data_IF_065501243093
#
_entry.id   IF_065501243093
#
_cell.length_a   1.000
_cell.length_b   1.000
_cell.length_c   1.000
_cell.angle_alpha   90.00
_cell.angle_beta   90.00
_cell.angle_gamma   90.00
#
_symmetry.space_group_name_H-M   'P 1'
#
loop_
_entity.id
_entity.type
_entity.pdbx_description
1 polymer ?
#
# COMPACT_ATOMS: atom_id res chain seq x y z
N UNK A 1 -11.53 17.38 13.13
CA UNK A 1 -10.25 16.96 13.12
C UNK A 1 -10.18 16.73 11.89
N UNK A 2 -9.81 17.32 10.72
CA UNK A 2 -10.46 16.57 9.37
C UNK A 2 -8.91 15.84 8.96
N UNK A 3 -8.65 14.69 8.72
CA UNK A 3 -7.60 13.83 7.73
C UNK A 3 -7.17 14.90 6.93
N UNK A 4 -6.03 15.96 6.64
CA UNK A 4 -5.89 15.98 5.48
C UNK A 4 -5.79 15.24 4.58
N UNK A 5 -6.07 15.93 3.18
CA UNK A 5 -5.81 14.80 1.73
C UNK A 5 -4.88 14.67 1.84
N UNK A 6 -4.12 13.42 1.72
CA UNK A 6 -2.37 13.30 1.31
C UNK A 6 -2.16 14.13 0.37
N UNK A 7 -1.49 14.69 0.21
CA UNK A 7 -0.35 15.72 -0.74
C UNK A 7 0.08 14.57 -1.95
N UNK A 8 -0.41 15.39 -3.11
CA UNK A 8 -0.15 13.81 -4.08
C UNK A 8 1.19 13.47 -4.24
N UNK A 9 2.50 14.57 -3.83
CA UNK A 9 3.39 13.60 -3.98
C UNK A 9 3.71 12.70 -2.76
N UNK A 10 3.04 12.92 -1.82
CA UNK A 10 3.48 11.92 -0.47
C UNK A 10 2.19 10.56 -0.60
N UNK A 11 1.31 10.56 -1.35
CA UNK A 11 0.42 9.47 -2.18
C UNK A 11 1.49 8.79 -2.53
N UNK A 12 2.43 9.45 -3.85
CA UNK A 12 2.95 8.57 -4.92
C UNK A 12 4.14 7.74 -3.82
N UNK A 13 4.65 8.68 -3.27
CA UNK A 13 5.94 7.93 -1.79
C UNK A 13 5.48 6.93 -1.23
N UNK A 14 3.65 7.03 -0.69
CA UNK A 14 3.34 5.94 0.00
C UNK A 14 3.21 4.67 -0.68
N UNK A 15 2.40 5.26 -2.24
CA UNK A 15 2.50 3.50 -3.25
C UNK A 15 3.85 2.92 -3.66
N UNK A 16 4.96 3.89 -3.76
CA UNK A 16 6.39 3.16 -4.28
C UNK A 16 6.91 3.09 -2.74
N UNK A 17 6.91 3.07 -1.55
CA UNK A 17 6.94 2.07 -0.43
C UNK A 17 6.22 0.97 -0.74
N UNK A 18 5.06 1.06 -0.99
CA UNK A 18 4.03 -0.30 -1.46
C UNK A 18 4.49 -0.96 -2.13
N UNK A 19 4.90 -0.55 -3.59
CA UNK A 19 5.28 -1.54 -4.40
C UNK A 19 6.80 -1.99 -4.22
N UNK A 20 7.75 -1.32 -3.54
CA UNK A 20 9.39 -1.80 -2.94
C UNK A 20 9.33 -2.83 -2.62
N UNK A 21 8.40 -2.73 -1.13
CA UNK A 21 8.13 -3.54 -0.30
C UNK A 21 7.53 -4.89 -0.11
N UNK A 22 6.57 -5.01 -1.76
CA UNK A 22 5.44 -5.79 -2.10
C UNK A 22 4.62 -5.76 -0.80
N UNK A 23 4.14 -4.69 -0.54
CA UNK A 23 3.17 -4.72 0.57
C UNK A 23 1.69 -5.20 -0.01
N UNK A 24 0.90 -6.20 0.61
CA UNK A 24 -0.35 -6.46 -0.51
C UNK A 24 -1.37 -5.37 -0.45
N UNK A 25 -1.61 -4.54 0.69
CA UNK A 25 -2.62 -3.49 0.99
C UNK A 25 -2.70 -2.23 1.60
N UNK A 26 -3.16 -0.89 1.36
CA UNK A 26 -2.88 0.08 1.48
C UNK A 26 -3.01 0.32 3.30
N UNK A 27 -4.48 -0.25 3.85
CA UNK A 27 -3.71 -1.58 4.85
C UNK A 27 -2.83 -1.69 5.55
N UNK A 28 -2.20 -2.78 5.05
CA UNK A 28 -0.72 -3.10 5.78
C UNK A 28 -0.01 -1.84 5.76
N UNK A 29 0.60 -1.26 4.34
CA UNK A 29 1.24 -0.18 4.65
C UNK A 29 1.22 0.85 5.12
N UNK A 30 -0.27 1.85 5.48
CA UNK A 30 -0.41 2.66 7.00
C UNK A 30 -0.29 1.97 8.11
N UNK A 31 0.03 0.75 8.39
CA UNK A 31 0.40 -0.31 9.51
C UNK A 31 1.53 0.19 9.77
N UNK A 32 2.54 -0.37 8.99
CA UNK A 32 3.98 -0.14 8.29
C UNK A 32 4.18 0.97 8.39
N UNK A 33 3.85 2.25 8.05
CA UNK A 33 4.67 3.97 8.33
C UNK A 33 4.47 4.07 9.31
N UNK A 34 2.86 3.67 10.38
CA UNK A 34 2.76 3.95 11.80
C UNK A 34 4.00 3.41 12.21
N UNK A 35 4.51 2.23 12.43
CA UNK A 35 5.45 1.83 13.07
C UNK A 35 6.90 1.54 12.44
N UNK A 36 6.94 2.00 11.29
CA UNK A 36 8.70 1.92 10.80
C UNK A 36 8.87 3.68 10.81
N UNK A 37 10.03 3.72 11.19
CA UNK A 37 10.69 5.50 11.39
C UNK A 37 11.19 5.47 9.94
N UNK A 38 12.38 4.64 9.11
CA UNK A 38 12.45 4.72 7.89
C UNK A 38 11.20 5.14 7.25
N UNK A 39 10.11 4.68 7.06
CA UNK A 39 9.20 4.82 6.08
C UNK A 39 8.82 6.36 6.60
N UNK A 40 8.18 6.83 7.72
CA UNK A 40 7.91 8.32 8.10
C UNK A 40 9.26 8.81 7.55
N UNK A 41 10.47 8.84 7.56
CA UNK A 41 11.65 10.04 7.22
C UNK A 41 11.59 10.12 5.73
N UNK A 42 11.07 8.70 5.17
CA UNK A 42 11.07 9.25 3.99
C UNK A 42 9.89 9.45 3.00
N UNK A 43 8.69 9.71 3.90
CA UNK A 43 7.58 10.93 3.72
C UNK A 43 7.63 11.72 3.85
N UNK A 44 9.00 12.23 4.59
CA UNK A 44 8.70 13.46 5.94
C UNK A 44 7.74 13.97 6.32
N UNK A 45 8.02 12.68 7.33
CA UNK A 45 6.71 12.56 8.44
C UNK A 45 7.28 12.87 9.54
N UNK A 46 6.55 14.18 10.26
CA UNK A 46 7.25 13.83 11.85
C UNK A 46 6.96 12.50 13.05
N UNK A 47 7.47 12.24 13.92
CA UNK A 47 7.17 11.23 14.68
C UNK A 47 5.54 11.39 15.44
N UNK A 48 5.65 12.64 15.69
CA UNK A 48 3.95 12.64 16.07
C UNK A 48 2.75 13.39 15.01
N UNK A 49 3.17 13.16 13.65
CA UNK A 49 2.27 13.09 12.63
C UNK A 49 1.63 12.26 12.60
N UNK A 50 0.15 12.51 12.05
CA UNK A 50 -0.54 11.37 12.01
C UNK A 50 -0.86 10.80 10.65
N UNK A 51 -0.75 9.52 10.61
CA UNK A 51 -0.74 8.87 9.02
C UNK A 51 -2.10 8.93 9.23
N UNK A 52 -2.31 9.05 7.48
CA UNK A 52 -3.47 9.40 7.05
C UNK A 52 -4.48 7.73 6.83
N UNK A 53 -5.34 7.55 7.27
CA UNK A 53 -6.31 6.05 7.34
C UNK A 53 -6.61 5.94 6.06
N UNK A 54 -6.42 4.26 6.00
CA UNK A 54 -6.07 3.51 4.82
C UNK A 54 -7.44 3.25 3.65
N UNK A 55 -8.52 3.79 3.99
CA UNK A 55 -9.55 4.58 3.23
C UNK A 55 -9.18 5.94 2.90
N UNK A 56 -8.47 6.88 3.23
CA UNK A 56 -8.02 7.58 2.23
C UNK A 56 -7.34 8.05 1.93
N UNK A 57 -6.26 6.85 1.94
CA UNK A 57 -5.12 6.57 1.15
C UNK A 57 -5.96 6.22 0.00
N UNK A 58 -6.83 4.70 -0.12
CA UNK A 58 -7.36 4.14 -1.50
C UNK A 58 -8.43 5.03 -2.16
N UNK A 59 -8.99 5.84 -1.12
CA UNK A 59 -9.89 6.88 -2.43
C UNK A 59 -9.13 8.22 -2.81
N UNK A 60 -8.23 8.69 -2.22
CA UNK A 60 -6.88 9.60 -3.42
C UNK A 60 -6.27 8.60 -3.96
N UNK A 61 -6.04 7.46 -4.37
CA UNK A 61 -5.36 6.75 -5.43
C UNK A 61 -6.50 6.46 -6.38
N UNK A 62 -7.49 5.38 -6.15
CA UNK A 62 -8.79 5.67 -7.20
C UNK A 62 -9.28 6.70 -7.75
N UNK A 63 -9.33 8.06 -6.80
CA UNK A 63 -10.01 9.02 -7.87
C UNK A 63 -8.65 9.70 -8.44
N UNK A 64 -7.48 9.99 -7.68
CA UNK A 64 -6.28 9.99 -8.37
C UNK A 64 -5.60 9.21 -9.89
N UNK A 65 -5.81 8.28 -9.76
CA UNK A 65 -5.27 7.05 -10.78
C UNK A 65 -6.17 6.69 -11.65
N UNK A 66 -7.43 6.53 -11.53
CA UNK A 66 -8.69 6.46 -12.32
C UNK A 66 -8.79 7.58 -13.30
N UNK A 67 -8.80 8.57 -12.65
CA UNK A 67 -9.17 9.84 -13.22
C UNK A 67 -8.55 10.36 -14.42
N UNK A 68 -7.22 10.07 -14.80
CA UNK A 68 -6.22 10.15 -15.12
C UNK A 68 -5.07 9.26 -15.20
N UNK A 69 -4.10 8.99 -16.66
CA UNK A 69 -3.15 8.55 -16.36
C UNK A 69 -1.75 8.77 -15.86
N UNK A 70 -1.79 10.11 -15.53
CA UNK A 70 -0.63 10.94 -15.16
C UNK A 70 -0.46 10.80 -13.97
N UNK A 71 -0.56 9.88 -12.89
CA UNK A 71 -0.12 9.74 -11.86
C UNK A 71 0.15 8.21 -12.24
N UNK A 72 -0.63 7.29 -13.39
CA UNK A 72 0.24 5.89 -13.73
C UNK A 72 1.69 6.22 -13.98
N UNK A 73 1.54 7.42 -15.17
CA UNK A 73 3.03 7.37 -15.93
C UNK A 73 3.42 8.00 -14.72
N UNK A 74 3.76 8.85 -13.95
CA UNK A 74 4.37 9.40 -13.47
C UNK A 74 5.34 8.11 -12.57
N UNK A 75 4.43 7.17 -11.99
CA UNK A 75 4.72 6.24 -11.33
C UNK A 75 5.34 5.11 -11.37
N UNK A 76 5.47 4.83 -13.01
CA UNK A 76 5.40 3.77 -14.25
C UNK A 76 6.95 4.21 -13.73
N UNK A 77 7.31 5.70 -14.50
CA UNK A 77 8.52 6.26 -14.74
C UNK A 77 9.37 6.52 -13.55
N UNK A 78 9.32 6.80 -12.44
CA UNK A 78 9.58 6.67 -11.29
C UNK A 78 10.29 5.06 -11.30
N UNK A 79 9.49 3.97 -11.35
CA UNK A 79 10.02 2.73 -11.19
C UNK A 79 10.99 2.53 -11.86
N UNK A 80 10.15 2.55 -13.52
CA UNK A 80 11.69 2.66 -14.50
C UNK A 80 13.15 3.38 -14.17
N UNK A 81 13.01 4.51 -13.75
CA UNK A 81 14.37 5.20 -13.58
C UNK A 81 14.80 4.62 -11.87
N UNK A 82 13.97 3.90 -11.03
CA UNK A 82 14.90 2.88 -9.86
C UNK A 82 15.37 1.79 -10.69
N UNK A 83 14.55 0.83 -11.45
CA UNK A 83 15.23 -0.54 -12.35
C UNK A 83 16.56 -0.07 -13.08
N UNK A 84 16.89 0.91 -13.98
CA UNK A 84 17.47 0.96 -14.87
C UNK A 84 19.31 1.46 -14.14
N UNK A 85 18.80 2.15 -12.74
CA UNK A 85 19.71 2.65 -11.98
C UNK A 85 20.05 1.58 -11.28
N UNK A 86 19.69 0.25 -11.58
CA UNK A 86 19.91 -0.46 -10.09
C UNK A 86 19.76 -0.65 -8.26
N UNK A 87 18.85 0.37 -8.63
CA UNK A 87 18.26 0.81 -7.20
C UNK A 87 17.43 -0.06 -7.08
N UNK A 88 16.53 -0.76 -7.90
CA UNK A 88 15.47 -1.60 -7.78
C UNK A 88 16.14 -2.88 -8.52
N UNK A 89 16.25 -3.37 -8.12
CA UNK A 89 16.28 -5.04 -9.06
C UNK A 89 14.71 -4.90 -8.60
N UNK A 90 14.14 -5.32 -10.16
CA UNK A 90 12.18 -6.01 -10.37
C UNK A 90 12.38 -7.03 -9.59
N UNK A 91 12.71 -7.10 -8.09
CA UNK A 91 12.58 -8.24 -7.41
C UNK A 91 12.24 -7.61 -5.86
N UNK A 92 10.89 -7.81 -5.48
CA UNK A 92 11.40 -6.83 -4.20
C UNK A 92 11.63 -7.42 -3.22
N UNK A 93 12.59 -6.66 -2.72
CA UNK A 93 13.99 -6.89 -1.51
C UNK A 93 12.78 -6.65 -0.26
N UNK A 94 13.04 -7.61 0.05
CA UNK A 94 12.47 -7.74 1.67
C UNK A 94 13.22 -7.14 2.42
N UNK A 95 13.84 -5.87 2.55
CA UNK A 95 14.76 -5.71 3.60
C UNK A 95 14.23 -6.28 5.18
N UNK A 96 15.22 -6.75 5.66
CA UNK A 96 15.29 -6.71 7.25
C UNK A 96 15.18 -5.60 8.14
N UNK A 97 14.12 -5.21 8.40
CA UNK A 97 13.63 -4.61 9.31
C UNK A 97 12.72 -5.46 10.37
N UNK A 98 14.20 -5.99 10.85
CA UNK A 98 14.10 -6.73 12.43
C UNK A 98 11.96 -6.89 12.70
N UNK A 99 11.87 -8.44 12.14
CA UNK A 99 11.19 -9.07 13.07
C UNK A 99 10.10 -8.37 14.20
N UNK A 100 9.29 -8.19 13.22
CA UNK A 100 7.68 -8.36 13.56
C UNK A 100 7.07 -9.87 13.69
N UNK A 101 7.18 -10.59 14.48
CA UNK A 101 6.62 -11.98 14.61
C UNK A 101 5.36 -11.74 14.65
N UNK A 102 4.61 -11.40 13.38
CA UNK A 102 3.22 -11.83 13.69
C UNK A 102 2.70 -13.47 13.64
N UNK A 103 2.03 -13.76 14.17
CA UNK A 103 2.08 -14.88 14.53
C UNK A 103 1.11 -15.51 13.26
N UNK A 104 1.50 -15.87 12.60
CA UNK A 104 1.55 -16.70 11.02
C UNK A 104 2.13 -17.88 10.84
N UNK A 105 0.97 -19.17 10.57
CA UNK A 105 1.04 -20.07 10.83
C UNK A 105 2.72 -20.35 9.61
N UNK A 106 3.55 -21.41 10.39
CA UNK A 106 5.29 -20.97 10.28
C UNK A 106 5.22 -22.17 8.94
N UNK A 107 3.73 -23.21 8.40
CA UNK A 107 3.60 -24.01 7.06
C UNK A 107 3.13 -23.44 5.70
N UNK A 108 2.77 -21.97 5.67
CA UNK A 108 2.32 -21.74 4.36
C UNK A 108 2.94 -20.28 3.80
N UNK A 109 3.98 -19.96 4.68
CA UNK A 109 5.04 -19.05 3.24
C UNK A 109 5.85 -19.67 2.36
N UNK A 110 4.95 -19.85 0.90
CA UNK A 110 6.07 -20.17 -0.04
C UNK A 110 6.16 -18.40 -0.39
N UNK A 111 7.13 -18.26 -0.54
CA UNK A 111 7.87 -16.76 -0.64
C UNK A 111 8.08 -16.98 -2.46
N UNK A 112 6.75 -16.78 -3.27
CA UNK A 112 7.69 -17.00 -4.48
C UNK A 112 7.53 -15.15 -5.18
N UNK A 113 8.81 -15.37 -5.93
CA UNK A 113 9.85 -14.65 -6.60
C UNK A 113 8.69 -13.56 -7.91
N UNK A 114 7.69 -13.15 -7.67
CA UNK A 114 7.02 -12.23 -8.82
C UNK A 114 7.25 -10.89 -9.49
N UNK A 115 7.58 -10.44 -10.32
CA UNK A 115 8.21 -9.63 -11.05
C UNK A 115 6.76 -8.73 -11.06
N UNK A 116 6.29 -8.26 -10.05
CA UNK A 116 4.48 -7.76 -10.61
C UNK A 116 5.11 -6.69 -11.20
N UNK A 117 4.43 -6.46 -12.46
CA UNK A 117 4.36 -5.47 -13.39
C UNK A 117 3.39 -4.21 -12.49
N UNK A 118 4.00 -2.66 -12.37
CA UNK A 118 3.01 -1.77 -11.39
C UNK A 118 1.72 -1.54 -11.64
N UNK A 119 1.00 -2.44 -12.76
CA UNK A 119 -0.25 -2.79 -13.35
C UNK A 119 -0.62 -3.47 -12.36
N UNK A 120 -0.13 -5.07 -12.16
CA UNK A 120 -0.35 -5.95 -11.53
C UNK A 120 -0.71 -5.35 -9.87
N UNK A 121 0.07 -5.07 -9.34
CA UNK A 121 0.46 -4.43 -7.71
C UNK A 121 -0.60 -3.34 -7.67
N UNK A 122 -1.27 -2.97 -8.51
CA UNK A 122 -2.82 -1.79 -8.53
C UNK A 122 -3.84 -2.41 -8.58
N UNK A 123 -3.53 -3.72 -9.37
CA UNK A 123 -4.96 -4.62 -9.07
C UNK A 123 -4.81 -4.99 -8.33
N UNK A 124 -3.94 -5.67 -7.40
CA UNK A 124 -4.05 -6.35 -5.96
C UNK A 124 -4.72 -5.33 -4.98
N UNK A 125 -3.64 -4.46 -5.04
CA UNK A 125 -4.49 -2.82 -4.25
C UNK A 125 -5.99 -2.84 -4.59
N UNK A 126 -6.57 -3.22 -5.30
CA UNK A 126 -7.96 -2.77 -5.72
C UNK A 126 -9.02 -3.86 -5.27
N UNK A 127 -8.32 -5.14 -5.70
CA UNK A 127 -8.60 -6.47 -5.39
C UNK A 127 -8.79 -6.42 -3.50
N UNK A 128 -8.21 -6.06 -2.79
CA UNK A 128 -7.37 -5.56 -1.47
C UNK A 128 -8.97 -4.59 -0.89
N UNK A 129 -9.00 -3.93 -1.47
CA UNK A 129 -10.25 -2.81 -1.04
C UNK A 129 -11.49 -3.96 -1.62
N UNK A 130 -11.99 -4.49 -2.63
CA UNK A 130 -12.85 -5.10 -2.94
C UNK A 130 -13.59 -6.18 -2.01
N UNK A 131 -13.11 -6.60 -1.32
CA UNK A 131 -12.85 -8.25 -0.77
C UNK A 131 -13.05 -7.26 0.14
N UNK A 132 -12.87 -6.82 1.37
CA UNK A 132 -13.27 -5.56 2.09
C UNK A 132 -14.63 -4.74 2.20
N UNK A 133 -15.22 -4.15 1.16
CA UNK A 133 -16.01 -4.08 0.92
C UNK A 133 -17.19 -4.93 0.98
N UNK A 134 -16.90 -6.23 0.67
CA UNK A 134 -18.26 -7.37 0.33
C UNK A 134 -17.97 -7.93 1.96
N UNK A 135 -16.73 -8.42 2.98
CA UNK A 135 -17.15 -8.48 3.96
C UNK A 135 -17.59 -7.42 5.18
N UNK A 136 -17.78 -6.47 4.37
CA UNK A 136 -18.29 -5.48 5.40
C UNK A 136 -20.17 -5.40 5.14
N UNK A 137 -20.24 -5.58 3.64
CA UNK A 137 -21.76 -6.08 3.30
C UNK A 137 -22.63 -7.06 3.82
N UNK A 138 -21.37 -7.99 3.77
CA UNK A 138 -22.02 -9.43 4.81
C UNK A 138 -21.60 -9.35 5.93
N UNK A 139 -21.60 -9.02 6.81
CA UNK A 139 -21.82 -8.80 8.49
C UNK A 139 -22.66 -7.55 8.50
N UNK A 140 -22.84 -6.84 7.60
CA UNK A 140 -24.10 -5.99 7.78
C UNK A 140 -25.35 -6.86 7.71
N UNK A 141 -25.51 -7.48 6.40
CA UNK A 141 -27.02 -8.61 6.63
C UNK A 141 -26.97 -9.28 7.72
N UNK A 142 -25.98 -9.79 7.59
CA UNK A 142 -26.02 -11.39 9.16
C UNK A 142 -26.61 -10.47 10.34
N UNK A 143 -26.34 -9.13 10.40
CA UNK A 143 -27.03 -8.44 11.31
C UNK A 143 -28.20 -8.02 11.11
N UNK A 144 -28.53 -7.61 10.11
CA UNK A 144 -30.13 -7.26 10.04
C UNK A 144 -30.87 -8.42 9.77
N UNK A 145 -30.54 -9.70 9.57
CA UNK A 145 -31.42 -11.11 9.51
C UNK A 145 -31.27 -11.46 11.16
N UNK A 146 -30.34 -11.01 11.96
CA UNK A 146 -30.85 -11.53 13.32
C UNK A 146 -31.38 -10.36 14.47
N UNK A 147 -32.42 -9.46 13.81
CA UNK A 147 -32.92 -8.43 14.14
C UNK A 147 -34.21 -8.67 14.16
#
# INVERSE_FOLDING_TARGET
MADRPSTPWRLIKMMLLGYLFGIPSERRLVKEIQVNMAYRWFLRMSLTEKVPDASTLSQNRIRRFNDSDVFQQIFDHIVEQALVRGMANGRVLYTDSTHLKADANPRKSVNELRPEGVSEYIEQLNAAVEGRQEETRKKGARKRSRR
#
